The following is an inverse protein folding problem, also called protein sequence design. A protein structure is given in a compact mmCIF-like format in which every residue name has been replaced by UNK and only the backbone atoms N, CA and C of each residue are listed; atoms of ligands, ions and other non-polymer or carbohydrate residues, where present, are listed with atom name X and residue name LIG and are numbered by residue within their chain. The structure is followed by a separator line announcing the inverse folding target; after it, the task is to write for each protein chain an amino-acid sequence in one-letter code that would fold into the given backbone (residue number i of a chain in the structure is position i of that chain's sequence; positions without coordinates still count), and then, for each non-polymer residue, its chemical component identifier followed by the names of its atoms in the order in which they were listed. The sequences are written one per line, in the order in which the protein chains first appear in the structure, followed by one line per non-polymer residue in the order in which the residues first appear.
data_IF_092102357197
#
_entry.id   IF_092102357197
#
_cell.length_a   1.000
_cell.length_b   1.000
_cell.length_c   1.000
_cell.angle_alpha   90.00
_cell.angle_beta   90.00
_cell.angle_gamma   90.00
#
_symmetry.space_group_name_H-M   'P 1'
#
loop_
_entity.id
_entity.type
_entity.pdbx_description
1 polymer ?
#
# COMPACT_ATOMS: atom_id res chain seq x y z
N UNK A 1 -17.71 -0.32 0.99
CA UNK A 1 -16.81 -1.47 0.28
C UNK A 1 -15.90 -1.98 1.68
N UNK A 2 -15.90 -3.44 1.17
CA UNK A 2 -15.06 -4.22 1.90
C UNK A 2 -13.50 -4.47 1.41
N UNK A 3 -12.48 -4.36 2.12
CA UNK A 3 -10.96 -4.50 1.47
C UNK A 3 -10.25 -5.83 2.95
N UNK A 4 -10.24 -7.01 2.45
CA UNK A 4 -9.89 -7.88 2.74
C UNK A 4 -8.00 -7.50 2.68
N UNK A 5 -7.87 -7.70 4.13
CA UNK A 5 -6.45 -7.73 4.26
C UNK A 5 -5.52 -8.84 5.03
N UNK A 6 -4.22 -9.26 4.99
CA UNK A 6 -3.45 -10.09 5.46
C UNK A 6 -2.10 -9.41 6.10
N UNK A 7 -1.56 -9.60 7.28
CA UNK A 7 -0.32 -9.22 7.70
C UNK A 7 0.37 -10.34 7.16
N UNK A 8 1.68 -10.08 7.28
CA UNK A 8 2.86 -10.78 6.32
C UNK A 8 4.08 -10.82 7.89
N UNK A 9 3.69 -10.11 8.25
CA UNK A 9 5.03 -9.70 9.13
C UNK A 9 3.97 -8.74 10.54
N UNK A 10 5.58 -8.41 11.76
CA UNK A 10 4.28 -7.98 12.64
C UNK A 10 4.24 -6.31 12.73
N UNK A 11 3.45 -5.79 12.23
CA UNK A 11 2.70 -4.80 11.38
C UNK A 11 1.86 -3.95 11.90
N UNK A 12 1.60 -2.97 12.48
CA UNK A 12 0.04 -1.97 12.33
C UNK A 12 -1.00 -2.40 11.46
N UNK A 13 -2.10 -2.49 12.00
CA UNK A 13 -3.43 -2.57 10.90
C UNK A 13 -3.30 -1.46 9.96
N UNK A 14 -4.10 -1.62 8.78
CA UNK A 14 -3.69 0.10 7.67
C UNK A 14 -5.39 1.12 8.75
N UNK A 15 -5.16 2.06 8.92
CA UNK A 15 -5.72 2.89 9.64
C UNK A 15 -6.76 3.81 9.08
N UNK A 16 -7.25 3.97 9.33
CA UNK A 16 -8.34 5.04 8.84
C UNK A 16 -8.68 6.27 9.79
N UNK A 17 -7.92 6.96 9.47
CA UNK A 17 -8.20 7.86 10.64
C UNK A 17 -9.26 9.35 10.28
N UNK A 18 -9.89 9.41 11.40
CA UNK A 18 -11.01 10.64 11.54
C UNK A 18 -11.06 11.78 10.57
N UNK A 19 -9.87 11.77 11.04
CA UNK A 19 -8.90 13.08 9.75
C UNK A 19 -8.37 13.02 8.41
N UNK A 20 -9.13 12.64 7.73
CA UNK A 20 -8.32 12.54 6.42
C UNK A 20 -9.30 11.18 5.62
N UNK A 21 -8.90 11.32 4.07
CA UNK A 21 -9.93 10.28 3.32
C UNK A 21 -8.88 9.14 2.71
N UNK A 22 -7.47 8.82 3.31
CA UNK A 22 -6.92 7.91 2.92
C UNK A 22 -6.42 7.05 4.39
N UNK A 23 -5.93 5.94 3.60
CA UNK A 23 -5.65 4.74 5.00
C UNK A 23 -4.71 5.16 5.30
N UNK A 24 -3.73 4.78 6.11
CA UNK A 24 -2.54 4.92 6.71
C UNK A 24 -2.17 3.79 6.63
N UNK A 25 -0.64 3.36 6.48
CA UNK A 25 0.24 1.99 6.25
C UNK A 25 1.82 2.66 7.05
N UNK A 26 2.29 1.46 7.92
CA UNK A 26 3.40 1.67 8.44
C UNK A 26 4.24 0.67 8.06
N UNK A 27 5.62 0.50 7.90
CA UNK A 27 6.61 -0.17 8.33
C UNK A 27 6.34 -1.19 8.96
N UNK A 28 6.78 -2.49 8.78
CA UNK A 28 7.09 -3.65 9.89
C UNK A 28 7.70 -3.36 11.06
N UNK A 29 7.60 -3.78 12.07
CA UNK A 29 8.36 -4.18 13.34
C UNK A 29 9.71 -4.64 13.61
N UNK A 30 10.04 -5.30 12.37
CA UNK A 30 11.04 -6.20 12.04
C UNK A 30 12.54 -5.38 12.44
N UNK A 31 13.30 -4.52 11.73
CA UNK A 31 14.06 -3.77 11.88
C UNK A 31 14.01 -2.56 11.03
N UNK A 32 14.65 -1.50 11.40
CA UNK A 32 15.16 -0.22 10.74
C UNK A 32 15.26 -0.34 9.50
N UNK A 33 15.27 0.59 8.75
CA UNK A 33 15.57 0.74 6.76
C UNK A 33 16.24 1.35 6.99
N UNK A 34 17.49 0.94 6.56
CA UNK A 34 18.91 1.92 6.42
C UNK A 34 19.03 2.03 4.96
N UNK A 35 18.95 3.28 4.64
CA UNK A 35 18.88 3.43 3.18
C UNK A 35 20.04 4.77 2.88
N UNK A 36 21.13 4.55 1.89
CA UNK A 36 22.14 5.27 1.95
C UNK A 36 21.99 6.06 0.45
N UNK A 37 22.41 7.30 0.60
CA UNK A 37 22.39 8.69 -0.24
C UNK A 37 22.38 8.26 -1.63
N UNK A 38 21.11 8.22 -2.56
CA UNK A 38 21.07 7.97 -3.83
C UNK A 38 20.42 6.63 -4.07
N UNK A 39 20.61 5.88 -3.02
CA UNK A 39 19.77 4.47 -3.35
C UNK A 39 18.19 4.52 -3.27
N UNK A 40 17.90 3.41 -4.23
CA UNK A 40 16.88 3.08 -4.56
C UNK A 40 16.81 1.85 -3.97
N UNK A 41 15.45 1.99 -2.95
CA UNK A 41 15.26 0.68 -2.23
C UNK A 41 13.57 0.49 -2.20
N UNK A 42 13.00 -0.93 -2.31
CA UNK A 42 11.79 -1.10 -2.27
C UNK A 42 11.12 -1.23 -0.74
N UNK A 43 10.63 -0.57 0.25
CA UNK A 43 10.21 -0.49 1.71
C UNK A 43 8.98 -1.61 1.55
N UNK A 44 9.21 -2.32 2.23
CA UNK A 44 7.94 -3.64 2.42
C UNK A 44 7.31 -3.11 3.22
N UNK A 45 5.66 -3.59 3.18
CA UNK A 45 5.28 -2.49 4.25
C UNK A 45 4.22 -3.76 5.09
N UNK A 46 4.72 -5.71 4.81
CA UNK A 46 4.56 -6.28 5.57
C UNK A 46 2.79 -7.00 5.30
N UNK A 47 1.91 -6.07 4.40
CA UNK A 47 0.92 -6.40 4.19
C UNK A 47 0.74 -7.28 2.48
N UNK A 48 -0.68 -7.80 2.60
CA UNK A 48 -0.94 -7.65 0.95
C UNK A 48 -2.78 -7.56 1.73
N UNK A 49 -3.42 -7.34 0.34
CA UNK A 49 -4.33 -6.44 0.39
C UNK A 49 -5.48 -7.46 -0.79
N UNK A 50 -7.26 -7.76 -0.85
CA UNK A 50 -7.95 -8.01 -1.77
C UNK A 50 -8.56 -6.92 -1.68
N UNK A 51 -8.20 -6.11 -2.53
CA UNK A 51 -9.71 -4.60 -2.92
C UNK A 51 -10.98 -5.41 -3.65
N UNK A 52 -12.00 -4.55 -3.57
CA UNK A 52 -13.28 -4.96 -4.34
C UNK A 52 -12.85 -5.04 -5.50
N UNK A 53 -13.88 -6.16 -6.34
CA UNK A 53 -13.70 -6.15 -7.84
C UNK A 53 -14.51 -4.81 -8.63
N UNK A 54 -13.17 -4.70 -9.24
CA UNK A 54 -13.49 -3.11 -9.84
C UNK A 54 -12.88 -2.22 -9.88
N UNK A 55 -12.08 -2.33 -8.66
CA UNK A 55 -11.14 -1.07 -7.74
C UNK A 55 -9.45 -1.57 -7.75
N UNK A 56 -8.81 -0.36 -7.95
CA UNK A 56 -7.55 -0.29 -7.55
C UNK A 56 -7.08 0.47 -6.88
N UNK A 57 -6.28 0.72 -5.87
CA UNK A 57 -5.31 1.00 -4.85
C UNK A 57 -4.47 2.15 -5.24
N UNK A 58 -4.51 3.57 -5.06
CA UNK A 58 -3.59 4.32 -5.43
C UNK A 58 -2.46 4.47 -3.86
N UNK A 59 -1.28 4.04 -4.11
CA UNK A 59 -0.20 4.56 -2.82
C UNK A 59 0.70 5.39 -2.45
N UNK A 60 0.46 6.10 -2.27
CA UNK A 60 1.12 7.67 -1.76
C UNK A 60 2.24 7.76 -0.69
N UNK A 61 3.16 8.63 -0.67
CA UNK A 61 3.19 9.08 0.48
C UNK A 61 2.46 9.65 1.83
N UNK A 62 2.31 9.94 2.85
CA UNK A 62 2.22 10.95 3.63
C UNK A 62 2.77 12.05 3.32
N UNK A 63 1.71 12.99 3.73
CA UNK A 63 2.55 14.45 3.31
C UNK A 63 3.66 15.03 4.08
N UNK A 64 3.78 14.68 5.12
CA UNK A 64 5.40 15.05 6.02
C UNK A 64 6.63 13.78 5.69
N UNK A 65 6.24 12.88 4.71
CA UNK A 65 7.03 11.49 5.10
C UNK A 65 8.68 12.26 3.97
N UNK A 66 8.39 13.37 2.84
CA UNK A 66 9.71 13.47 2.52
C UNK A 66 10.22 14.48 3.37
N UNK A 67 10.09 15.37 3.92
CA UNK A 67 10.61 16.40 4.59
C UNK A 67 10.95 16.35 5.49
N UNK A 68 10.21 14.74 6.72
CA UNK A 68 11.25 14.28 7.51
C UNK A 68 11.91 13.36 7.62
N UNK A 69 12.23 12.89 6.64
CA UNK A 69 13.02 11.16 6.20
C UNK A 69 14.00 11.68 5.25
N UNK A 70 14.42 13.25 4.69
CA UNK A 70 14.89 13.24 2.83
C UNK A 70 14.47 12.01 2.30
N UNK A 71 13.53 11.66 1.71
CA UNK A 71 13.24 10.63 1.04
C UNK A 71 12.43 11.30 -0.63
N UNK A 72 12.21 10.95 -1.31
CA UNK A 72 10.82 10.82 -2.57
C UNK A 72 10.52 9.38 -3.42
N UNK A 73 9.34 9.66 -3.60
CA UNK A 73 9.13 8.28 -4.37
C UNK A 73 9.63 7.81 -5.76
N UNK A 74 10.57 6.93 -6.10
CA UNK A 74 11.06 6.49 -7.24
C UNK A 74 10.40 6.52 -8.42
N UNK A 75 8.79 6.52 -8.03
CA UNK A 75 7.97 5.96 -9.84
C UNK A 75 7.19 6.83 -8.86
N UNK A 76 6.99 8.08 -8.20
CA UNK A 76 6.01 8.97 -7.75
C UNK A 76 4.89 8.74 -7.20
N UNK A 77 4.20 7.54 -7.86
CA UNK A 77 3.09 6.74 -6.59
C UNK A 77 2.99 5.47 -7.08
N UNK A 78 2.39 4.49 -6.39
CA UNK A 78 2.15 3.09 -6.49
C UNK A 78 0.72 2.89 -7.15
N UNK A 79 0.69 2.42 -8.21
CA UNK A 79 -0.31 1.71 -8.64
C UNK A 79 -0.84 -0.41 -8.10
N UNK A 80 -2.29 -0.12 -7.70
CA UNK A 80 -2.05 -1.40 -7.44
C UNK A 80 -2.88 -2.23 -7.49
N UNK A 81 -3.52 -3.07 -8.95
CA UNK A 81 -4.94 -3.17 -8.99
C UNK A 81 -5.42 -4.68 -8.40
N UNK A 82 -6.56 -5.05 -8.44
CA UNK A 82 -7.21 -6.24 -7.79
C UNK A 82 -6.81 -7.72 -8.28
N UNK A 83 -5.57 -7.65 -9.30
CA UNK A 83 -5.20 -9.00 -9.03
C UNK A 83 -4.02 -9.34 -8.61
N UNK A 84 -3.32 -8.58 -7.98
CA UNK A 84 -2.29 -8.28 -6.83
C UNK A 84 -2.80 -8.51 -5.59
N UNK A 85 -3.64 -9.69 -5.43
CA UNK A 85 -4.19 -10.02 -4.09
C UNK A 85 -3.90 -11.53 -4.01
N UNK A 86 -2.77 -12.22 -4.23
CA UNK A 86 -2.72 -13.69 -3.36
C UNK A 86 -1.97 -13.67 -1.93
N UNK A 87 -2.08 -14.77 -1.52
CA UNK A 87 -1.22 -14.57 0.11
C UNK A 87 0.22 -13.93 0.32
N UNK A 88 0.88 -14.13 -0.65
CA UNK A 88 2.54 -13.20 -0.69
C UNK A 88 2.70 -12.50 -1.48
N UNK A 89 0.97 -11.67 -1.99
CA UNK A 89 1.20 -10.49 -2.78
C UNK A 89 1.77 -9.25 -1.73
N UNK A 90 3.02 -9.14 -1.52
CA UNK A 90 3.14 -8.17 -0.05
C UNK A 90 3.19 -6.82 -1.09
N UNK A 91 2.41 -5.59 -0.44
CA UNK A 91 2.38 -4.39 -1.27
C UNK A 91 3.94 -3.18 -0.15
N UNK A 92 4.56 -3.13 -1.45
CA UNK A 92 5.99 -2.23 -1.53
C UNK A 92 5.90 -1.42 -2.08
N UNK A 93 6.46 -0.29 -1.72
CA UNK A 93 7.30 1.43 -2.15
C UNK A 93 8.45 1.46 -2.36
N UNK A 94 8.85 1.58 -3.51
CA UNK A 94 10.24 2.02 -3.82
C UNK A 94 10.26 3.72 -3.81
N UNK A 95 11.42 3.75 -3.04
CA UNK A 95 11.79 5.08 -2.32
C UNK A 95 13.25 5.73 -3.13
N UNK A 96 13.58 6.49 -3.27
CA UNK A 96 14.88 7.50 -3.59
C UNK A 96 15.60 7.96 -2.56
N UNK A 97 16.53 7.60 -1.58
CA UNK A 97 17.03 8.29 -0.83
C UNK A 97 18.28 9.98 -1.68
N UNK A 98 18.07 10.45 -0.42
CA UNK A 98 18.79 11.76 -1.06
C UNK A 98 19.53 12.23 -0.06
N UNK A 99 19.95 11.48 1.33
CA UNK A 99 20.77 11.43 1.85
C UNK A 99 20.89 10.04 2.69
N UNK A 100 21.78 9.70 3.71
CA UNK A 100 21.70 8.99 4.34
C UNK A 100 20.47 9.27 5.67
N UNK A 101 19.53 8.22 5.36
CA UNK A 101 18.58 7.75 6.52
C UNK A 101 18.21 6.62 7.20
N UNK A 102 17.64 6.85 8.11
CA UNK A 102 17.32 5.54 9.37
C UNK A 102 15.64 5.53 9.20
N UNK A 103 14.63 4.97 8.96
CA UNK A 103 13.60 4.70 9.00
C UNK A 103 13.27 3.76 9.99
N UNK A 104 12.21 4.22 11.02
CA UNK A 104 12.44 3.43 12.26
C UNK A 104 11.24 2.60 11.77
N UNK A 105 11.25 1.34 13.16
CA UNK A 105 10.19 0.22 12.68
C UNK A 105 9.16 0.93 12.99
N UNK A 106 7.85 0.46 12.50
CA UNK A 106 6.39 1.43 12.74
C UNK A 106 6.00 2.60 12.09
N UNK A 107 7.16 3.38 11.75
CA UNK A 107 6.81 4.32 10.82
C UNK A 107 5.84 4.95 10.11
N UNK A 108 5.14 5.36 10.02
CA UNK A 108 3.76 5.53 9.22
C UNK A 108 4.53 6.63 7.69
N UNK A 109 4.62 5.81 6.85
CA UNK A 109 5.62 7.08 5.80
C UNK A 109 4.18 7.10 4.53
N UNK A 110 3.18 5.86 4.69
CA UNK A 110 2.39 5.90 3.19
C UNK A 110 0.67 5.67 3.75
N UNK A 111 0.17 6.14 2.37
CA UNK A 111 -1.42 6.14 2.44
C UNK A 111 -1.67 6.13 1.31
N UNK A 112 -3.25 5.26 1.31
CA UNK A 112 -3.42 4.98 -0.01
C UNK A 112 -5.10 4.95 0.35
N UNK A 113 -5.78 4.82 -0.81
CA UNK A 113 -7.32 5.56 -1.05
C UNK A 113 -7.51 4.30 -2.12
N UNK A 114 -8.45 3.59 -2.58
CA UNK A 114 -9.31 2.96 -3.77
C UNK A 114 -10.51 4.04 -4.61
N UNK A 115 -9.85 3.48 -5.85
CA UNK A 115 -10.92 4.14 -6.73
C UNK A 115 -11.57 2.96 -8.47
N UNK A 116 -12.31 3.87 -8.67
CA UNK A 116 -12.53 2.57 -9.99
C UNK A 116 -11.11 2.34 -10.85
N UNK A 117 -11.02 1.20 -11.12
CA UNK A 117 -9.75 0.85 -12.00
C UNK A 117 -10.80 1.29 -13.43
N UNK A 118 -9.47 1.45 -14.48
CA UNK A 118 -9.86 1.63 -15.81
C UNK A 118 -10.58 0.58 -16.42
N UNK A 119 -10.87 -0.82 -16.24
CA UNK A 119 -11.63 -1.77 -16.42
C UNK A 119 -12.88 -2.10 -15.85
N UNK A 120 -13.42 -1.26 -14.80
CA UNK A 120 -14.32 -1.02 -14.05
C UNK A 120 -16.00 -0.76 -15.05
N UNK A 121 -16.83 -1.50 -14.89
CA UNK A 121 -17.96 -1.69 -15.28
C UNK A 121 -18.54 -0.39 -15.24
N UNK A 122 -19.72 -0.02 -16.11
CA UNK A 122 -20.33 0.83 -14.82
C UNK A 122 -20.84 0.94 -13.49
N UNK A 123 -21.83 -0.24 -13.13
CA UNK A 123 -22.14 -0.96 -12.06
C UNK A 123 -21.28 -0.83 -11.20
N UNK A 124 -20.04 -1.28 -11.13
CA UNK A 124 -19.39 -0.76 -10.52
C UNK A 124 -18.56 0.47 -9.61
N UNK A 125 -18.67 1.26 -11.08
CA UNK A 125 -18.24 2.91 -10.46
C UNK A 125 -20.08 3.27 -9.91
N UNK A 126 -20.66 2.92 -10.03
CA UNK A 126 -22.17 3.25 -9.60
C UNK A 126 -21.78 2.63 -8.35
N UNK A 127 -21.85 1.73 -7.84
CA UNK A 127 -21.17 0.94 -5.96
C UNK A 127 -20.60 1.76 -5.61
N UNK A 128 -19.17 1.91 -6.02
CA UNK A 128 -18.09 3.06 -5.59
C UNK A 128 -18.73 4.13 -5.16
N UNK A 129 -19.78 4.78 -5.78
CA UNK A 129 -20.25 6.40 -5.52
C UNK A 129 -21.21 6.29 -4.78
N UNK A 130 -22.29 5.25 -4.66
CA UNK A 130 -22.95 4.61 -3.47
C UNK A 130 -22.58 4.39 -2.28
N UNK A 131 -21.06 4.15 -2.53
CA UNK A 131 -20.64 3.36 -0.83
C UNK A 131 -19.54 3.70 -0.81
N UNK A 132 -19.54 5.63 -0.25
CA UNK A 132 -17.82 5.81 -0.22
C UNK A 132 -17.12 5.54 1.09
N UNK A 133 -18.09 4.60 1.93
CA UNK A 133 -17.38 3.97 3.25
C UNK A 133 -16.15 2.49 3.17
N UNK A 134 -15.20 3.08 3.45
CA UNK A 134 -14.34 1.57 3.40
C UNK A 134 -14.30 0.97 4.75
N UNK A 135 -14.38 -0.78 4.71
CA UNK A 135 -14.37 -1.43 6.07
C UNK A 135 -13.31 -2.24 5.54
N UNK A 136 -12.07 -2.45 6.43
CA UNK A 136 -11.23 -3.40 6.64
C UNK A 136 -10.95 -4.26 7.26
N UNK A 137 -11.05 -5.84 6.81
CA UNK A 137 -11.12 -6.94 7.11
C UNK A 137 -10.09 -7.81 7.27
N UNK A 138 -9.35 -8.46 8.37
CA UNK A 138 -8.36 -8.72 8.95
C UNK A 138 -8.43 -10.44 8.40
N UNK A 139 -8.08 -11.08 8.31
CA UNK A 139 -8.38 -12.46 7.03
C UNK A 139 -6.84 -13.42 7.38
N UNK A 140 -6.92 -14.58 7.65
CA UNK A 140 -5.78 -15.41 7.74
C UNK A 140 -5.12 -16.16 6.33
N UNK A 141 -6.22 -15.75 5.22
CA UNK A 141 -6.14 -15.73 3.85
C UNK A 141 -6.62 -15.23 2.98
N UNK A 142 -5.94 -14.65 1.82
CA UNK A 142 -6.59 -13.81 0.32
C UNK A 142 -6.95 -14.69 -0.50
N UNK A 143 -6.47 -15.28 -1.00
CA UNK A 143 -6.01 -16.02 -2.36
C UNK A 143 -4.77 -17.13 -2.45
N UNK A 144 -4.82 -17.89 -2.98
CA UNK A 144 -3.90 -19.28 -3.29
C UNK A 144 -3.29 -18.80 -4.31
N UNK A 145 -3.81 -17.77 -5.56
CA UNK A 145 -2.76 -17.51 -6.71
C UNK A 145 -1.95 -16.02 -6.56
N UNK A 146 -0.77 -16.20 -5.96
CA UNK A 146 -0.09 -14.78 -5.97
C UNK A 146 0.32 -14.52 -7.75
N UNK A 147 0.45 -13.42 -7.91
CA UNK A 147 0.70 -12.67 -9.10
C UNK A 147 2.22 -12.66 -9.06
N UNK A 148 2.78 -11.76 -8.03
CA UNK A 148 3.37 -11.37 -8.03
C UNK A 148 3.77 -10.20 -8.40
N UNK A 149 4.84 -9.16 -8.70
CA UNK A 149 4.78 -7.79 -8.86
C UNK A 149 6.09 -7.33 -9.16
N UNK A 150 6.67 -6.26 -9.93
CA UNK A 150 7.78 -5.72 -9.87
C UNK A 150 8.51 -5.97 -11.48
N UNK A 151 7.78 -6.39 -12.16
CA UNK A 151 8.07 -6.79 -13.68
C UNK A 151 8.45 -8.47 -13.78
N UNK A 152 7.26 -9.05 -12.80
CA UNK A 152 6.43 -10.45 -12.80
C UNK A 152 5.69 -10.44 -14.25
N UNK A 153 5.79 -9.29 -14.88
CA UNK A 153 4.54 -9.58 -16.23
C UNK A 153 5.52 -9.06 -17.61
N UNK A 154 6.19 -9.46 -17.45
CA UNK A 154 7.14 -9.36 -18.68
C UNK A 154 8.55 -8.01 -18.80
#
# INVERSE_FOLDING_TARGET
MKIYYKRLKDVESPQILKQGDWIDLCVPATDDVEIKAGDVVKIPLGIAMRLPSGMEAILAFRSSTSSKYDISPANGFGVIDQTYCGNDDEWKFPVRAHSDVVIPVRARLFQFRIQPSQKATIWQKIKWLLSPTVKLIEVAQLSDKNRGGFGSTG
#
